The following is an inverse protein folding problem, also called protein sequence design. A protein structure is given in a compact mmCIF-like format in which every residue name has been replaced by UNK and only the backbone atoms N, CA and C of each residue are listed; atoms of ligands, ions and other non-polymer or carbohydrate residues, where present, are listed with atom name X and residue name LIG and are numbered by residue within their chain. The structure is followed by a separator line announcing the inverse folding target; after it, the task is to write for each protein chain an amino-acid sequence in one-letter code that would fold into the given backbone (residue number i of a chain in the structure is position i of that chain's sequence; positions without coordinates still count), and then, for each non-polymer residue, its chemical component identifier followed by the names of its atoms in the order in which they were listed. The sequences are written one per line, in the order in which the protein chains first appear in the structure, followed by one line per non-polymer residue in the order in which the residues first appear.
data_IF_151120840148
#
_entry.id   IF_151120840148
#
_cell.length_a   1.000
_cell.length_b   1.000
_cell.length_c   1.000
_cell.angle_alpha   90.00
_cell.angle_beta   90.00
_cell.angle_gamma   90.00
#
_symmetry.space_group_name_H-M   'P 1'
#
loop_
_entity.id
_entity.type
_entity.pdbx_description
1 polymer ?
#
# COMPACT_ATOMS: atom_id res chain seq x y z
N UNK A 1 -50.13 -18.80 5.84
CA UNK A 1 -49.78 -17.80 4.93
C UNK A 1 -48.61 -17.94 4.85
N UNK A 2 -47.81 -18.29 3.57
CA UNK A 2 -46.78 -18.11 3.13
C UNK A 2 -46.50 -16.63 3.02
N UNK A 3 -45.15 -15.56 2.90
CA UNK A 3 -45.04 -14.57 2.82
C UNK A 3 -44.97 -14.14 1.27
N UNK A 4 -45.21 -14.91 0.40
CA UNK A 4 -45.55 -15.09 -1.24
C UNK A 4 -46.93 -14.49 -1.66
N UNK A 5 -48.08 -14.84 -0.46
CA UNK A 5 -49.48 -14.66 -0.95
C UNK A 5 -49.98 -13.25 -0.64
N UNK A 6 -49.06 -12.29 -0.63
CA UNK A 6 -49.21 -10.81 -0.40
C UNK A 6 -48.85 -10.00 -1.28
N UNK A 7 -49.40 -9.23 -2.48
CA UNK A 7 -49.50 -8.16 -3.15
C UNK A 7 -48.12 -7.87 -2.84
N UNK A 8 -47.08 -7.72 -3.98
CA UNK A 8 -45.86 -7.39 -4.03
C UNK A 8 -45.92 -5.43 -3.51
N UNK A 9 -46.60 -4.60 -4.04
CA UNK A 9 -46.80 -3.74 -3.74
C UNK A 9 -47.20 -3.26 -1.83
N UNK A 10 -47.85 -4.28 -1.36
CA UNK A 10 -48.22 -3.94 -0.21
C UNK A 10 -47.24 -4.17 0.39
N UNK A 11 -46.79 -5.58 0.42
CA UNK A 11 -45.33 -5.68 0.93
C UNK A 11 -44.30 -4.99 0.80
N UNK A 12 -44.50 -4.31 -0.24
CA UNK A 12 -42.80 -2.81 -0.50
C UNK A 12 -43.63 -1.55 0.61
N UNK A 13 -44.49 -1.09 0.85
CA UNK A 13 -45.12 -0.46 1.75
C UNK A 13 -45.11 -0.86 3.67
N UNK A 14 -45.19 -1.80 3.46
CA UNK A 14 -44.91 -2.17 4.70
C UNK A 14 -43.23 -2.74 5.18
N UNK A 15 -42.58 -2.86 4.27
CA UNK A 15 -41.10 -2.59 4.40
C UNK A 15 -40.89 -1.25 4.78
N UNK A 16 -41.15 -0.21 3.62
CA UNK A 16 -40.65 1.46 3.54
C UNK A 16 -41.01 1.77 5.12
N UNK A 17 -42.55 1.51 5.91
CA UNK A 17 -43.09 1.48 6.92
C UNK A 17 -42.23 1.15 8.00
N UNK A 18 -41.35 -0.06 7.78
CA UNK A 18 -40.27 -0.64 8.51
C UNK A 18 -39.30 0.20 8.58
N UNK A 19 -38.68 0.26 7.71
CA UNK A 19 -36.81 1.08 7.43
C UNK A 19 -37.41 2.09 7.97
N UNK A 20 -38.49 3.24 7.84
CA UNK A 20 -38.71 4.20 8.16
C UNK A 20 -38.84 4.34 10.17
N UNK A 21 -39.10 2.99 10.33
CA UNK A 21 -39.68 3.46 11.52
C UNK A 21 -38.38 3.29 12.70
N UNK A 22 -37.67 2.21 12.21
CA UNK A 22 -36.71 1.20 12.80
C UNK A 22 -35.40 1.94 12.37
N UNK A 23 -35.00 2.94 11.54
CA UNK A 23 -34.06 3.54 11.05
C UNK A 23 -33.14 2.30 9.98
N UNK A 24 -32.35 2.56 9.07
CA UNK A 24 -31.62 1.83 8.31
C UNK A 24 -30.61 0.59 8.68
N UNK A 25 -29.98 0.86 9.97
CA UNK A 25 -29.30 0.70 10.57
C UNK A 25 -29.99 -0.77 11.38
N UNK A 26 -31.10 -1.00 11.92
CA UNK A 26 -31.41 -2.17 12.18
C UNK A 26 -32.44 -2.71 11.27
N UNK A 27 -33.08 -1.93 10.70
CA UNK A 27 -33.85 -2.78 9.38
C UNK A 27 -32.81 -3.98 8.32
N UNK A 28 -31.56 -2.99 8.22
CA UNK A 28 -30.61 -4.02 7.69
C UNK A 28 -30.16 -5.34 8.57
N UNK A 29 -30.57 -5.13 9.71
CA UNK A 29 -30.71 -6.77 10.81
C UNK A 29 -31.26 -7.66 9.87
N UNK A 30 -32.64 -7.60 9.53
CA UNK A 30 -33.74 -8.31 9.23
C UNK A 30 -33.34 -8.70 7.97
N UNK A 31 -32.48 -8.29 7.17
CA UNK A 31 -32.81 -8.68 6.19
C UNK A 31 -32.26 -10.67 6.18
N UNK A 32 -31.57 -11.06 7.51
CA UNK A 32 -30.86 -12.35 7.46
C UNK A 32 -32.65 -12.79 7.52
N UNK A 33 -33.73 -13.05 7.51
CA UNK A 33 -34.72 -13.81 7.94
C UNK A 33 -35.07 -14.40 7.03
N UNK A 34 -35.03 -13.72 5.28
CA UNK A 34 -35.19 -14.41 4.35
C UNK A 34 -34.54 -13.60 3.14
N UNK A 35 -34.68 -14.65 1.71
CA UNK A 35 -33.95 -13.51 0.55
C UNK A 35 -35.30 -12.46 0.02
N UNK A 36 -36.28 -12.55 0.13
CA UNK A 36 -37.66 -11.84 -0.26
C UNK A 36 -37.66 -10.51 0.86
N UNK A 37 -37.19 -10.94 2.14
CA UNK A 37 -36.97 -9.65 2.92
C UNK A 37 -35.94 -9.08 2.31
N UNK A 38 -34.47 -9.95 2.54
CA UNK A 38 -33.25 -9.07 2.06
C UNK A 38 -33.36 -8.28 0.69
N UNK A 39 -34.44 -8.68 -0.54
CA UNK A 39 -34.31 -7.73 -1.65
C UNK A 39 -35.15 -6.47 -1.60
N UNK A 40 -36.26 -6.64 -0.39
CA UNK A 40 -37.00 -5.24 -0.20
C UNK A 40 -36.41 -4.57 0.31
N UNK A 41 -35.70 -4.87 1.60
CA UNK A 41 -34.95 -3.91 2.43
C UNK A 41 -33.89 -2.93 1.61
N UNK A 42 -33.52 -4.05 0.61
CA UNK A 42 -31.91 -3.55 0.20
C UNK A 42 -32.72 -2.41 -0.70
N UNK A 43 -34.01 -2.52 -1.17
CA UNK A 43 -34.61 -1.92 -2.81
C UNK A 43 -34.87 -0.56 -1.37
N UNK A 44 -35.55 -1.01 -0.81
CA UNK A 44 -36.26 0.40 0.22
C UNK A 44 -34.95 1.06 0.63
N UNK A 45 -34.46 0.57 1.27
CA UNK A 45 -33.08 1.42 2.40
C UNK A 45 -32.20 2.10 1.16
N UNK A 46 -31.67 1.91 -0.10
CA UNK A 46 -30.78 2.70 -1.14
C UNK A 46 -31.75 3.23 -2.18
N UNK A 47 -33.02 3.13 -2.55
CA UNK A 47 -33.98 3.36 -3.46
C UNK A 47 -34.95 4.96 -2.54
N UNK A 48 -35.52 4.80 -1.54
CA UNK A 48 -36.16 5.45 -0.97
C UNK A 48 -35.86 6.04 -0.03
N UNK A 49 -34.92 5.83 1.34
CA UNK A 49 -34.96 6.62 2.45
C UNK A 49 -33.47 7.50 1.92
N UNK A 50 -33.42 8.74 2.61
CA UNK A 50 -32.65 9.90 2.54
C UNK A 50 -31.43 9.27 3.19
N UNK A 51 -30.39 9.77 2.14
CA UNK A 51 -28.97 10.05 2.83
C UNK A 51 -28.89 10.31 4.13
N UNK A 52 -29.79 11.00 4.72
CA UNK A 52 -29.91 11.37 5.56
C UNK A 52 -30.01 10.01 7.23
N UNK A 53 -30.65 9.08 6.40
CA UNK A 53 -31.33 7.96 7.35
C UNK A 53 -30.16 6.93 7.32
N UNK A 54 -28.96 7.30 6.42
CA UNK A 54 -27.20 6.64 6.80
C UNK A 54 -26.93 6.82 8.27
N UNK A 55 -26.87 8.41 8.49
CA UNK A 55 -26.14 8.72 9.99
C UNK A 55 -26.16 8.07 10.98
N UNK A 56 -25.09 7.98 11.69
CA UNK A 56 -25.32 7.50 13.64
C UNK A 56 -25.44 8.53 14.00
N UNK A 57 -26.82 7.80 14.89
CA UNK A 57 -27.23 9.06 16.44
C UNK A 57 -26.20 9.37 17.45
N UNK A 58 -25.10 8.69 17.63
CA UNK A 58 -24.30 8.87 18.35
C UNK A 58 -22.86 8.92 17.73
N UNK A 59 -21.85 9.92 17.77
CA UNK A 59 -20.23 10.01 17.01
C UNK A 59 -19.96 9.39 17.97
N UNK A 60 -18.59 8.59 17.62
CA UNK A 60 -17.33 8.26 18.94
C UNK A 60 -16.72 9.37 18.86
N UNK A 61 -16.67 10.07 19.91
CA UNK A 61 -15.97 11.57 20.78
C UNK A 61 -15.07 11.28 20.30
N UNK A 62 -14.02 10.47 20.00
CA UNK A 62 -12.54 10.81 18.78
C UNK A 62 -12.97 10.56 17.48
N UNK A 63 -13.71 10.13 16.81
CA UNK A 63 -13.84 10.60 15.47
C UNK A 63 -13.91 11.77 14.60
N UNK A 64 -12.68 12.33 14.23
CA UNK A 64 -13.07 13.48 13.04
C UNK A 64 -14.11 13.15 12.45
N UNK A 65 -14.71 14.21 11.98
CA UNK A 65 -15.85 14.54 10.86
C UNK A 65 -16.74 13.59 10.07
N UNK A 66 -15.58 12.43 9.58
CA UNK A 66 -15.53 11.65 8.61
C UNK A 66 -16.17 10.52 8.98
N UNK A 67 -16.32 10.18 10.27
CA UNK A 67 -16.95 9.10 10.54
C UNK A 67 -18.74 8.59 10.97
N UNK A 68 -19.31 9.80 10.43
CA UNK A 68 -21.07 9.83 10.69
C UNK A 68 -21.67 8.78 10.24
N UNK A 69 -21.65 7.98 9.31
CA UNK A 69 -22.26 7.19 8.58
C UNK A 69 -22.24 6.03 8.85
N UNK A 70 -23.35 5.14 8.70
CA UNK A 70 -23.35 3.79 8.68
C UNK A 70 -22.49 2.47 8.59
N UNK A 71 -21.68 1.65 8.91
CA UNK A 71 -21.42 0.36 8.03
C UNK A 71 -21.90 0.02 6.90
N UNK A 72 -23.29 0.02 6.69
CA UNK A 72 -24.32 0.15 5.98
C UNK A 72 -23.82 0.76 4.87
N UNK A 73 -24.06 1.86 4.74
CA UNK A 73 -23.53 2.82 3.50
C UNK A 73 -22.14 3.32 3.26
N UNK A 74 -21.20 2.43 4.11
CA UNK A 74 -19.74 2.47 3.70
C UNK A 74 -19.54 1.10 2.58
N UNK A 75 -19.97 0.58 2.64
CA UNK A 75 -19.72 -1.29 1.94
C UNK A 75 -20.73 -1.08 0.55
N UNK A 76 -21.52 -0.01 0.97
CA UNK A 76 -23.04 -0.19 -0.44
C UNK A 76 -23.08 1.16 -1.28
N UNK A 77 -21.77 2.20 -1.33
CA UNK A 77 -21.82 3.14 -1.61
C UNK A 77 -22.39 3.31 -3.33
N UNK A 78 -21.84 2.01 -3.85
CA UNK A 78 -21.86 1.62 -5.34
C UNK A 78 -23.45 1.88 -6.03
N UNK A 79 -23.98 1.24 -4.77
CA UNK A 79 -25.56 0.48 -4.65
C UNK A 79 -26.14 1.61 -4.51
N UNK A 80 -26.03 2.19 -3.53
CA UNK A 80 -26.87 3.79 -2.95
C UNK A 80 -26.96 4.82 -4.67
N UNK A 81 -25.71 4.70 -4.97
CA UNK A 81 -25.21 5.68 -6.58
C UNK A 81 -26.06 5.08 -7.00
N UNK A 82 -25.96 4.06 -7.98
CA UNK A 82 -26.85 3.27 -8.80
C UNK A 82 -28.60 3.43 -8.93
N UNK A 83 -29.03 3.12 -7.79
CA UNK A 83 -30.20 3.14 -7.01
C UNK A 83 -30.41 5.32 -7.54
N UNK A 84 -29.40 6.24 -7.13
CA UNK A 84 -29.58 7.58 -7.12
C UNK A 84 -29.97 7.65 -8.79
N UNK A 85 -29.29 7.00 -9.40
CA UNK A 85 -29.05 7.30 -10.96
C UNK A 85 -30.28 7.26 -11.90
N UNK A 86 -31.36 6.04 -10.99
CA UNK A 86 -32.33 5.54 -11.80
C UNK A 86 -33.80 6.86 -10.69
N UNK A 87 -33.49 7.21 -9.81
CA UNK A 87 -34.53 7.93 -8.99
C UNK A 87 -33.45 9.20 -8.32
N UNK A 88 -32.92 9.89 -8.82
CA UNK A 88 -32.69 10.84 -7.50
C UNK A 88 -33.55 11.59 -6.67
N UNK A 89 -32.81 11.40 -5.75
CA UNK A 89 -33.53 11.94 -4.27
C UNK A 89 -32.86 13.12 -3.63
N UNK A 90 -32.37 12.89 -2.68
CA UNK A 90 -31.64 14.18 -1.92
C UNK A 90 -29.89 13.96 -2.01
N UNK A 91 -29.12 13.19 -3.37
CA UNK A 91 -28.15 13.34 -3.20
C UNK A 91 -27.67 14.60 -4.50
N UNK A 92 -26.51 15.09 -4.29
CA UNK A 92 -26.02 16.66 -5.19
C UNK A 92 -25.96 15.91 -6.15
N UNK A 93 -25.78 16.46 -7.69
CA UNK A 93 -26.22 16.13 -8.63
C UNK A 93 -24.85 15.82 -9.69
N UNK A 94 -23.71 16.60 -8.66
CA UNK A 94 -22.52 16.71 -9.80
C UNK A 94 -21.68 15.03 -9.97
N UNK A 95 -21.90 14.11 -9.34
CA UNK A 95 -21.55 12.95 -9.14
C UNK A 95 -22.55 12.33 -10.50
N UNK A 96 -24.21 11.87 -10.05
CA UNK A 96 -24.36 11.58 -11.27
C UNK A 96 -24.35 12.41 -12.82
N UNK A 97 -24.33 13.41 -12.81
CA UNK A 97 -24.11 13.90 -14.15
C UNK A 97 -22.74 13.50 -14.75
N UNK A 98 -21.89 13.15 -13.86
CA UNK A 98 -20.09 12.89 -14.19
C UNK A 98 -20.63 11.45 -14.81
N UNK A 99 -21.16 10.68 -13.96
CA UNK A 99 -21.32 9.44 -14.35
C UNK A 99 -21.73 9.04 -15.89
N UNK A 100 -23.15 10.13 -15.87
CA UNK A 100 -23.73 9.73 -17.01
C UNK A 100 -22.79 10.40 -18.37
N UNK A 101 -22.31 11.52 -18.21
CA UNK A 101 -21.56 11.92 -19.20
C UNK A 101 -20.09 10.64 -19.27
N UNK A 102 -19.18 10.34 -18.63
CA UNK A 102 -19.32 8.89 -18.89
C UNK A 102 -19.79 7.52 -19.41
N UNK A 103 -20.56 7.43 -19.51
CA UNK A 103 -22.08 6.26 -19.66
C UNK A 103 -22.03 6.89 -21.27
N UNK A 104 -22.49 8.15 -21.62
CA UNK A 104 -22.50 8.40 -22.97
C UNK A 104 -20.80 8.24 -24.05
N UNK A 105 -19.71 8.46 -23.50
CA UNK A 105 -18.95 8.10 -23.75
C UNK A 105 -18.49 6.98 -24.10
N UNK A 106 -18.55 6.03 -23.25
CA UNK A 106 -18.35 4.80 -23.35
C UNK A 106 -19.31 4.40 -24.33
N UNK A 107 -20.81 4.23 -24.45
CA UNK A 107 -22.00 3.45 -24.87
C UNK A 107 -21.48 3.95 -26.52
N UNK A 108 -20.23 5.10 -27.33
CA UNK A 108 -19.97 5.18 -28.24
C UNK A 108 -19.13 4.16 -29.36
N UNK A 109 -19.09 3.22 -28.30
CA UNK A 109 -17.99 2.24 -28.61
C UNK A 109 -18.95 0.71 -28.35
N UNK A 110 -20.17 0.86 -27.97
CA UNK A 110 -20.36 -0.21 -27.61
C UNK A 110 -21.23 -0.89 -29.04
N UNK A 111 -20.84 -2.14 -29.20
CA UNK A 111 -22.07 -2.35 -30.68
C UNK A 111 -23.15 -2.61 -31.38
N UNK A 112 -23.90 -2.66 -29.51
CA UNK A 112 -25.04 -3.02 -29.38
C UNK A 112 -25.79 -2.02 -27.96
N UNK A 113 -25.92 -1.08 -27.60
CA UNK A 113 -26.11 -0.38 -26.42
C UNK A 113 -27.44 -1.03 -25.77
N UNK A 114 -28.37 -2.17 -25.84
CA UNK A 114 -29.40 -2.35 -24.99
C UNK A 114 -29.28 -1.80 -23.92
N UNK A 115 -30.89 -1.44 -23.38
CA UNK A 115 -31.29 -0.82 -21.95
C UNK A 115 -30.54 -2.20 -20.64
N UNK A 116 -30.18 -3.09 -20.90
CA UNK A 116 -29.39 -3.97 -19.80
C UNK A 116 -28.13 -3.53 -20.17
N UNK A 117 -27.82 -4.02 -21.38
CA UNK A 117 -26.27 -3.20 -20.84
C UNK A 117 -25.87 -1.73 -20.47
N UNK A 118 -26.53 -0.82 -20.90
CA UNK A 118 -26.95 0.35 -20.13
C UNK A 118 -27.02 0.40 -18.80
N UNK A 119 -27.62 0.30 -18.12
CA UNK A 119 -28.16 -0.84 -16.61
C UNK A 119 -26.50 -1.16 -15.55
N UNK A 120 -26.03 -2.15 -17.23
CA UNK A 120 -24.87 -2.78 -15.66
C UNK A 120 -23.59 -2.32 -16.25
N UNK A 121 -23.61 -1.42 -17.00
CA UNK A 121 -22.35 -0.04 -17.12
C UNK A 121 -22.46 0.73 -16.58
N UNK A 122 -23.70 1.34 -16.06
CA UNK A 122 -24.11 2.18 -15.21
C UNK A 122 -23.42 1.55 -13.58
N UNK A 123 -23.83 0.36 -13.12
CA UNK A 123 -23.75 -0.19 -12.12
C UNK A 123 -21.73 -0.37 -11.88
N UNK A 124 -21.12 -0.85 -12.94
CA UNK A 124 -19.91 -0.74 -13.03
C UNK A 124 -18.97 0.35 -12.45
N UNK A 125 -20.04 1.47 -13.19
CA UNK A 125 -18.87 2.60 -12.76
C UNK A 125 -19.65 3.18 -11.46
N UNK A 126 -20.61 2.70 -11.21
CA UNK A 126 -21.23 3.33 -9.40
C UNK A 126 -19.97 2.54 -8.67
N UNK A 127 -20.04 1.28 -8.34
CA UNK A 127 -19.06 0.77 -7.70
C UNK A 127 -17.38 0.88 -8.03
N UNK A 128 -17.31 1.17 -9.27
CA UNK A 128 -15.74 1.83 -9.23
C UNK A 128 -15.52 2.96 -8.53
N UNK A 129 -16.70 3.98 -8.51
CA UNK A 129 -16.55 5.82 -7.82
C UNK A 129 -16.72 5.34 -6.27
N UNK A 130 -17.22 3.90 -6.04
CA UNK A 130 -17.45 3.96 -4.06
C UNK A 130 -15.65 3.33 -4.20
N UNK A 131 -15.46 2.42 -4.81
CA UNK A 131 -14.09 1.45 -4.28
C UNK A 131 -12.54 2.83 -4.51
N UNK A 132 -12.98 3.50 -5.70
CA UNK A 132 -12.06 4.75 -5.59
C UNK A 132 -11.78 5.78 -4.74
N UNK A 133 -12.60 5.35 -3.51
CA UNK A 133 -12.70 6.56 -2.51
C UNK A 133 -12.74 5.43 -1.09
N UNK A 134 -12.24 3.88 -0.86
CA UNK A 134 -12.42 3.13 -0.18
C UNK A 134 -10.13 3.72 -0.04
N UNK A 135 -10.32 2.99 2.00
CA UNK A 135 -10.90 3.31 3.10
C UNK A 135 -11.12 4.40 3.47
N UNK A 136 -11.00 5.79 2.74
CA UNK A 136 -11.49 7.25 3.34
C UNK A 136 -12.71 7.54 2.37
N UNK A 137 -13.78 7.12 2.80
CA UNK A 137 -15.34 7.41 2.13
C UNK A 137 -15.76 8.72 2.31
N UNK A 138 -15.09 9.13 3.18
CA UNK A 138 -15.75 10.40 3.79
C UNK A 138 -16.06 11.58 2.60
N UNK A 139 -15.03 11.80 1.74
CA UNK A 139 -14.75 12.42 0.81
C UNK A 139 -15.93 12.49 -0.12
N UNK A 140 -16.42 11.51 -0.56
CA UNK A 140 -17.82 10.38 -1.16
C UNK A 140 -18.67 11.22 -0.69
N UNK A 141 -19.14 11.02 0.72
CA UNK A 141 -20.19 11.01 1.48
C UNK A 141 -20.92 12.67 1.13
N UNK A 142 -19.40 13.59 1.84
CA UNK A 142 -19.80 14.81 1.35
C UNK A 142 -19.76 15.76 0.13
N UNK A 143 -18.89 15.12 -0.69
CA UNK A 143 -19.47 15.33 -2.05
C UNK A 143 -20.95 15.10 -2.40
N UNK A 144 -21.79 13.60 -2.42
CA UNK A 144 -23.17 12.98 -2.67
C UNK A 144 -23.62 13.97 -1.49
N UNK A 145 -23.55 14.77 -0.34
CA UNK A 145 -24.52 15.08 -0.01
C UNK A 145 -24.34 16.63 -0.21
N UNK A 146 -23.63 17.21 -0.09
CA UNK A 146 -23.10 18.90 -0.34
C UNK A 146 -22.77 19.75 -1.67
N UNK A 147 -22.36 18.38 -2.88
CA UNK A 147 -21.81 18.84 -4.21
C UNK A 147 -20.57 19.42 -4.17
N UNK A 148 -20.07 19.14 -2.95
CA UNK A 148 -18.62 19.99 -2.64
C UNK A 148 -17.69 18.82 -3.78
N UNK A 149 -16.42 19.56 -4.58
CA UNK A 149 -15.56 19.33 -5.49
C UNK A 149 -14.76 18.15 -4.64
N UNK A 150 -14.54 17.12 -5.45
CA UNK A 150 -13.88 16.07 -5.06
C UNK A 150 -12.31 16.31 -5.04
N UNK A 151 -11.58 16.00 -4.39
CA UNK A 151 -10.09 16.14 -4.44
C UNK A 151 -9.40 15.99 -5.32
N UNK A 152 -9.13 16.76 -6.34
CA UNK A 152 -8.18 16.63 -7.86
C UNK A 152 -7.90 18.03 -7.99
N UNK A 153 -6.89 17.98 -9.17
CA UNK A 153 -6.23 19.49 -9.96
C UNK A 153 -6.61 19.57 -11.57
N UNK A 154 -6.58 20.32 -11.67
CA UNK A 154 -6.31 20.93 -13.12
C UNK A 154 -7.93 21.86 -13.53
N UNK A 155 -8.10 22.03 -14.72
CA UNK A 155 -9.06 22.45 -15.19
C UNK A 155 -10.46 21.55 -14.88
N UNK A 156 -11.54 21.90 -15.85
CA UNK A 156 -12.88 21.18 -15.20
C UNK A 156 -13.12 20.48 -16.39
N UNK A 157 -12.79 21.22 -17.46
CA UNK A 157 -12.56 20.07 -18.92
C UNK A 157 -11.57 18.87 -18.99
N UNK A 158 -10.28 19.54 -18.18
CA UNK A 158 -8.97 18.64 -18.08
C UNK A 158 -9.61 16.90 -17.12
N UNK A 159 -10.29 17.38 -16.55
CA UNK A 159 -11.22 16.48 -15.36
C UNK A 159 -12.13 15.28 -15.94
N UNK A 160 -12.93 15.78 -16.50
CA UNK A 160 -13.82 15.79 -17.23
C UNK A 160 -13.03 14.43 -18.73
N UNK A 161 -12.01 14.80 -18.99
CA UNK A 161 -11.20 13.86 -20.02
C UNK A 161 -11.00 12.61 -19.52
N UNK A 162 -10.16 12.91 -17.93
CA UNK A 162 -9.76 12.15 -17.47
C UNK A 162 -11.03 11.22 -16.96
N UNK A 163 -11.72 11.46 -16.25
CA UNK A 163 -13.28 10.46 -15.89
C UNK A 163 -13.73 9.64 -17.32
N UNK A 164 -13.43 10.64 -18.31
CA UNK A 164 -13.65 9.44 -19.92
C UNK A 164 -12.52 8.36 -19.97
N UNK A 165 -11.25 8.77 -19.71
CA UNK A 165 -9.79 7.65 -19.62
C UNK A 165 -10.29 6.39 -18.62
N UNK A 166 -10.97 6.76 -17.58
CA UNK A 166 -11.44 6.23 -16.34
C UNK A 166 -12.14 5.18 -16.70
N UNK A 167 -13.20 5.84 -16.73
CA UNK A 167 -14.62 4.95 -17.52
C UNK A 167 -14.25 4.06 -18.83
N UNK A 168 -13.44 4.40 -19.61
CA UNK A 168 -13.38 3.40 -20.49
C UNK A 168 -12.04 2.26 -20.34
N UNK A 169 -11.40 2.31 -19.33
CA UNK A 169 -10.52 1.96 -18.29
C UNK A 169 -11.27 0.78 -17.53
N UNK A 170 -12.30 1.23 -16.51
CA UNK A 170 -13.52 0.40 -16.06
C UNK A 170 -13.90 -0.69 -16.74
N UNK A 171 -14.31 -0.28 -18.06
CA UNK A 171 -15.04 -1.02 -18.86
C UNK A 171 -13.95 -1.93 -19.78
N UNK A 172 -12.86 -1.69 -19.38
CA UNK A 172 -11.42 -2.52 -20.58
C UNK A 172 -11.83 -2.50 -21.78
N UNK A 173 -11.98 -0.99 -22.18
CA UNK A 173 -12.71 -1.50 -23.68
C UNK A 173 -11.27 -0.02 -24.27
N UNK A 174 -10.65 -1.08 -24.97
CA UNK A 174 -9.19 -0.73 -25.61
C UNK A 174 -9.40 0.61 -26.60
N UNK A 175 -10.32 0.34 -27.47
CA UNK A 175 -11.00 1.28 -28.45
C UNK A 175 -11.18 2.28 -27.88
N UNK A 176 -12.17 2.61 -26.68
CA UNK A 176 -12.50 3.50 -26.12
C UNK A 176 -11.05 4.36 -25.39
N UNK A 177 -10.18 3.89 -24.83
CA UNK A 177 -8.84 3.89 -24.17
C UNK A 177 -8.46 4.77 -25.28
N UNK A 178 -8.04 4.70 -26.19
CA UNK A 178 -7.25 4.76 -27.51
C UNK A 178 -7.98 6.39 -27.43
N UNK A 179 -8.98 6.46 -28.05
CA UNK A 179 -9.93 7.20 -28.21
C UNK A 179 -10.01 8.69 -27.06
N UNK A 180 -9.70 8.11 -26.15
CA UNK A 180 -9.93 9.17 -24.52
C UNK A 180 -8.30 9.75 -24.77
N UNK A 181 -7.55 8.75 -24.82
CA UNK A 181 -5.64 9.41 -25.35
C UNK A 181 -5.46 10.48 -26.26
N UNK A 182 -6.58 10.05 -27.69
CA UNK A 182 -6.34 10.74 -28.83
C UNK A 182 -6.86 12.33 -28.26
N UNK A 183 -7.88 11.83 -27.82
CA UNK A 183 -8.43 13.34 -27.33
C UNK A 183 -8.18 13.75 -25.85
N UNK A 184 -6.87 13.95 -25.65
CA UNK A 184 -5.81 15.06 -25.20
C UNK A 184 -6.16 14.83 -23.51
N UNK A 185 -6.81 12.86 -23.09
CA UNK A 185 -7.32 12.80 -21.63
C UNK A 185 -5.71 12.68 -21.15
N UNK A 186 -5.55 12.90 -20.04
CA UNK A 186 -4.08 13.13 -19.06
C UNK A 186 -3.99 11.59 -18.13
N UNK A 187 -2.68 10.82 -18.22
CA UNK A 187 -2.70 9.80 -17.51
C UNK A 187 -2.32 10.03 -16.13
N UNK A 188 -1.49 11.58 -15.58
CA UNK A 188 -1.21 11.92 -14.78
C UNK A 188 -2.32 12.40 -13.42
N UNK A 189 -3.08 12.97 -14.42
CA UNK A 189 -4.62 13.80 -13.84
C UNK A 189 -5.41 13.00 -12.96
N UNK A 190 -5.81 13.03 -11.73
CA UNK A 190 -6.82 12.17 -11.28
C UNK A 190 -8.23 12.48 -11.37
N UNK A 191 -9.38 11.88 -11.73
CA UNK A 191 -10.35 11.86 -12.23
C UNK A 191 -11.19 12.71 -11.08
N UNK A 192 -12.37 13.41 -11.51
CA UNK A 192 -13.29 14.06 -10.40
C UNK A 192 -13.82 12.87 -9.78
N UNK A 193 -14.48 11.60 -10.28
CA UNK A 193 -15.22 10.92 -9.49
C UNK A 193 -14.36 9.53 -9.65
N UNK A 194 -13.89 9.22 -10.33
CA UNK A 194 -12.63 7.71 -10.00
C UNK A 194 -11.64 8.39 -9.88
N UNK A 195 -10.81 7.41 -9.46
CA UNK A 195 -8.87 7.40 -9.04
C UNK A 195 -8.32 7.64 -9.97
N UNK A 196 -7.05 7.47 -10.72
CA UNK A 196 -6.07 7.64 -11.65
C UNK A 196 -6.44 6.34 -12.39
N UNK A 197 -6.57 7.01 -13.57
CA UNK A 197 -6.76 5.64 -14.89
C UNK A 197 -6.14 4.76 -14.47
N UNK A 198 -4.17 5.00 -14.43
CA UNK A 198 -3.59 3.18 -14.02
C UNK A 198 -3.83 2.60 -13.34
N UNK A 199 -3.70 3.39 -11.81
CA UNK A 199 -4.71 2.82 -10.80
C UNK A 199 -5.89 2.47 -10.46
N UNK A 200 -7.05 2.48 -11.68
CA UNK A 200 -8.14 1.92 -11.73
C UNK A 200 -7.96 0.66 -12.66
N UNK A 201 -6.85 0.90 -13.12
CA UNK A 201 -6.46 -0.25 -14.28
C UNK A 201 -6.20 -1.70 -13.07
N UNK A 202 -5.33 -1.33 -12.23
CA UNK A 202 -4.55 -2.21 -11.27
C UNK A 202 -5.87 -2.63 -9.85
N UNK A 203 -6.68 -1.51 -9.76
CA UNK A 203 -7.76 -2.14 -8.60
C UNK A 203 -8.73 -2.77 -9.35
N UNK A 204 -9.58 -2.37 -10.07
CA UNK A 204 -10.69 -3.06 -10.06
C UNK A 204 -11.05 -4.03 -11.56
N UNK A 205 -10.35 -3.47 -12.49
CA UNK A 205 -10.71 -4.65 -13.78
C UNK A 205 -9.87 -5.93 -13.54
N UNK A 206 -8.87 -6.61 -12.83
CA UNK A 206 -8.48 -8.07 -12.79
C UNK A 206 -7.61 -7.94 -14.09
N UNK A 207 -7.71 -6.67 -15.01
CA UNK A 207 -7.41 -7.34 -16.28
C UNK A 207 -5.95 -6.75 -16.97
N UNK A 208 -5.02 -8.13 -16.34
CA UNK A 208 -3.93 -7.41 -16.58
C UNK A 208 -3.59 -7.09 -18.33
N UNK A 209 -4.35 -7.60 -18.98
CA UNK A 209 -4.50 -6.52 -20.44
C UNK A 209 -4.63 -5.78 -20.96
N UNK A 210 -5.73 -4.77 -19.90
CA UNK A 210 -6.09 -3.41 -19.72
C UNK A 210 -4.77 -2.69 -19.40
N UNK A 211 -4.17 -2.96 -17.89
CA UNK A 211 -3.01 -2.63 -17.71
C UNK A 211 -1.78 -2.59 -18.58
N UNK A 212 -1.52 -3.73 -18.62
CA UNK A 212 -0.19 -4.22 -19.96
C UNK A 212 -0.30 -2.80 -21.08
N UNK A 213 -1.38 -2.43 -21.52
CA UNK A 213 -2.01 -1.84 -22.75
C UNK A 213 -2.06 -0.85 -22.60
N UNK A 214 -2.54 -0.36 -21.21
CA UNK A 214 -1.80 1.60 -20.65
C UNK A 214 -0.52 1.71 -20.47
N UNK A 215 0.07 0.77 -19.94
CA UNK A 215 1.56 0.84 -19.49
C UNK A 215 2.23 0.82 -20.77
N UNK A 216 2.05 0.20 -22.07
CA UNK A 216 2.93 0.36 -23.43
C UNK A 216 2.27 1.50 -24.31
N UNK A 217 1.22 2.25 -24.15
CA UNK A 217 0.82 3.58 -24.61
C UNK A 217 0.81 4.57 -23.70
N UNK A 218 1.52 4.53 -22.38
CA UNK A 218 2.12 5.66 -21.77
C UNK A 218 2.94 7.16 -21.95
N UNK A 219 2.67 7.79 -22.45
CA UNK A 219 3.06 8.68 -23.01
C UNK A 219 4.11 9.18 -21.93
N UNK A 220 5.67 9.47 -22.48
CA UNK A 220 6.73 10.41 -21.74
C UNK A 220 6.35 11.68 -21.45
N UNK A 221 6.40 11.71 -20.26
CA UNK A 221 6.09 12.77 -19.22
C UNK A 221 6.28 14.25 -19.93
N UNK A 222 5.79 15.55 -20.52
CA UNK A 222 6.79 16.42 -20.72
C UNK A 222 7.09 17.23 -19.99
N UNK A 223 7.51 18.53 -19.91
CA UNK A 223 7.90 19.31 -18.37
C UNK A 223 7.17 19.45 -16.95
N UNK A 224 7.38 18.42 -16.34
CA UNK A 224 6.43 18.64 -15.10
C UNK A 224 6.78 19.68 -14.26
N UNK A 225 6.43 20.54 -13.71
CA UNK A 225 6.22 20.98 -13.05
C UNK A 225 6.36 20.30 -11.29
N UNK A 226 6.61 20.61 -10.39
CA UNK A 226 6.87 19.88 -9.15
C UNK A 226 5.45 19.98 -8.46
N UNK A 227 4.12 20.17 -8.25
CA UNK A 227 2.62 19.39 -8.40
C UNK A 227 2.78 18.69 -9.31
N UNK A 228 3.17 18.40 -10.82
CA UNK A 228 2.62 17.55 -11.29
C UNK A 228 3.23 16.23 -11.20
N UNK A 229 5.00 16.19 -10.87
CA UNK A 229 5.81 15.52 -10.60
C UNK A 229 5.13 14.71 -9.57
N UNK A 230 4.73 15.07 -8.29
CA UNK A 230 4.45 14.90 -7.09
C UNK A 230 3.05 13.74 -7.45
N UNK A 231 2.10 14.40 -7.92
CA UNK A 231 0.85 13.64 -8.49
C UNK A 231 1.16 12.29 -9.52
N UNK A 232 2.50 12.46 -10.08
CA UNK A 232 2.60 11.57 -10.94
C UNK A 232 3.32 10.08 -9.90
N UNK A 233 3.92 10.66 -9.09
CA UNK A 233 3.94 9.69 -7.85
C UNK A 233 3.61 9.22 -6.94
N UNK A 234 2.53 10.03 -6.77
CA UNK A 234 1.31 9.57 -5.70
C UNK A 234 0.76 8.07 -6.72
N UNK A 235 0.73 8.11 -7.78
CA UNK A 235 -0.26 7.56 -8.58
C UNK A 235 0.80 6.05 -9.24
N UNK A 236 2.00 6.29 -8.97
CA UNK A 236 3.05 5.37 -9.57
C UNK A 236 3.17 4.76 -7.68
N UNK A 237 2.86 4.91 -6.85
CA UNK A 237 3.48 4.55 -5.59
C UNK A 237 2.03 3.66 -5.55
N UNK A 238 0.67 3.85 -5.80
CA UNK A 238 -0.50 3.46 -5.10
C UNK A 238 -0.26 2.39 -6.55
N UNK A 239 0.13 2.33 -7.30
CA UNK A 239 0.37 1.42 -8.76
C UNK A 239 1.34 0.13 -8.07
N UNK A 240 2.15 0.80 -8.16
CA UNK A 240 3.45 -0.47 -8.11
C UNK A 240 3.08 -1.47 -6.59
N UNK A 241 2.69 -0.65 -5.42
CA UNK A 241 2.06 -1.18 -4.40
C UNK A 241 1.00 -2.22 -4.44
N UNK A 242 0.00 -1.93 -5.52
CA UNK A 242 -1.06 -2.81 -6.44
C UNK A 242 -0.73 -4.25 -6.69
N UNK A 243 0.19 -3.90 -7.81
CA UNK A 243 0.85 -4.21 -8.63
C UNK A 243 1.84 -5.74 -7.90
N UNK A 244 2.54 -5.20 -6.96
CA UNK A 244 3.19 -5.88 -5.85
C UNK A 244 2.35 -6.97 -5.12
N UNK A 245 1.26 -6.47 -4.05
CA UNK A 245 0.44 -7.11 -3.44
C UNK A 245 -0.06 -8.26 -4.49
N UNK A 246 -0.84 -7.67 -5.80
CA UNK A 246 -1.15 -8.97 -6.47
C UNK A 246 -0.18 -9.82 -7.07
N UNK A 247 1.39 -10.03 -6.60
CA UNK A 247 2.08 -10.74 -7.07
C UNK A 247 2.56 -10.65 -8.57
N UNK A 248 2.15 -9.31 -9.60
CA UNK A 248 2.59 -9.01 -10.33
C UNK A 248 3.85 -8.62 -10.86
N UNK A 249 4.98 -8.98 -10.51
CA UNK A 249 6.14 -8.41 -9.86
C UNK A 249 6.74 -8.00 -11.66
N UNK A 250 6.83 -9.01 -12.32
CA UNK A 250 6.90 -8.46 -13.93
C UNK A 250 6.92 -7.23 -14.20
N UNK A 251 5.38 -6.56 -13.81
CA UNK A 251 4.64 -5.81 -14.44
C UNK A 251 4.87 -4.04 -13.91
N UNK A 252 5.13 -4.56 -12.54
CA UNK A 252 5.87 -3.80 -11.49
C UNK A 252 7.59 -3.16 -11.97
N UNK A 253 8.12 -4.29 -12.06
CA UNK A 253 9.64 -3.91 -12.51
C UNK A 253 9.37 -3.45 -13.80
N UNK A 254 8.27 -4.07 -14.75
CA UNK A 254 8.70 -2.77 -15.94
C UNK A 254 8.26 -1.34 -15.57
N UNK A 255 7.03 -1.31 -14.92
CA UNK A 255 6.52 0.36 -14.57
C UNK A 255 8.35 1.09 -13.80
N UNK A 256 8.61 0.37 -12.77
CA UNK A 256 9.87 1.08 -12.04
C UNK A 256 11.48 1.61 -13.11
N UNK A 257 11.55 0.60 -14.22
CA UNK A 257 12.43 0.67 -15.15
C UNK A 257 11.84 1.52 -15.96
N UNK A 258 10.86 1.78 -16.29
CA UNK A 258 10.26 3.24 -17.12
C UNK A 258 10.00 4.21 -16.61
N UNK A 259 9.98 4.14 -15.03
CA UNK A 259 9.77 5.25 -14.22
C UNK A 259 11.72 6.34 -14.17
N UNK A 260 12.49 4.83 -14.56
CA UNK A 260 13.89 5.21 -13.89
C UNK A 260 14.21 6.23 -15.15
N UNK A 261 13.55 5.70 -15.95
CA UNK A 261 13.94 6.19 -17.92
C UNK A 261 13.17 7.20 -18.36
N UNK A 262 12.29 7.30 -18.06
CA UNK A 262 10.98 8.80 -18.17
C UNK A 262 11.07 9.91 -17.85
N UNK A 263 10.85 9.72 -16.46
CA UNK A 263 10.31 10.33 -15.01
C UNK A 263 11.24 11.14 -14.75
N UNK A 264 11.25 12.40 -14.06
CA UNK A 264 12.03 13.54 -13.21
C UNK A 264 12.17 12.85 -12.40
N UNK A 265 13.33 12.93 -11.36
CA UNK A 265 13.42 12.69 -10.17
C UNK A 265 12.36 12.85 -9.08
N UNK A 266 12.07 12.01 -8.20
CA UNK A 266 11.42 12.53 -7.36
C UNK A 266 12.33 13.17 -5.82
N UNK A 267 11.35 13.55 -4.89
CA UNK A 267 12.21 13.96 -3.91
C UNK A 267 11.96 12.74 -2.88
N UNK A 268 12.81 13.62 -1.88
CA UNK A 268 13.36 12.36 -0.83
C UNK A 268 12.21 11.48 -0.36
N UNK A 269 11.28 11.97 0.18
CA UNK A 269 9.93 11.45 1.12
C UNK A 269 9.40 10.54 0.00
N UNK A 270 9.35 11.31 -0.98
CA UNK A 270 8.36 10.05 -2.31
C UNK A 270 8.93 9.19 -2.71
N UNK A 271 10.69 9.23 -2.63
CA UNK A 271 11.47 7.84 -2.67
C UNK A 271 11.25 7.10 -1.72
N UNK A 272 11.60 7.34 -0.47
CA UNK A 272 11.58 6.74 0.34
C UNK A 272 10.20 6.02 0.87
N UNK A 273 9.45 6.27 0.09
CA UNK A 273 7.65 5.78 0.08
C UNK A 273 7.68 4.76 -1.00
N UNK A 274 8.34 4.81 -2.25
CA UNK A 274 8.51 3.88 -2.83
C UNK A 274 9.63 2.44 -2.79
N UNK A 275 10.07 3.17 -2.47
CA UNK A 275 11.32 2.07 -1.71
C UNK A 275 10.96 1.20 -0.35
N UNK A 276 9.86 1.80 0.32
CA UNK A 276 9.60 1.19 1.45
C UNK A 276 8.39 0.16 0.95
N UNK A 277 7.57 0.44 0.25
CA UNK A 277 6.96 -0.26 -0.77
C UNK A 277 7.54 -1.79 -0.95
N UNK A 278 8.21 -1.50 -1.79
CA UNK A 278 9.13 -2.57 -2.99
C UNK A 278 10.11 -3.38 -1.81
N UNK A 279 10.45 -2.53 -0.20
CA UNK A 279 11.12 -3.65 0.43
C UNK A 279 9.66 -4.83 1.17
N UNK A 280 8.67 -4.00 1.13
CA UNK A 280 7.78 -5.18 1.90
C UNK A 280 7.45 -6.27 1.01
N UNK A 281 7.48 -5.86 -0.09
CA UNK A 281 7.24 -6.98 -1.17
C UNK A 281 7.69 -8.20 -1.56
N UNK A 282 8.77 -8.07 -0.59
CA UNK A 282 10.02 -9.10 -0.33
C UNK A 282 10.63 -9.82 -2.09
N UNK A 283 10.35 -8.65 -2.62
CA UNK A 283 11.10 -8.71 -4.20
C UNK A 283 12.53 -8.33 -3.95
N UNK A 284 13.21 -8.82 -4.67
CA UNK A 284 14.70 -7.43 -4.04
C UNK A 284 14.93 -7.03 -5.49
N UNK A 285 14.34 -7.63 -6.73
CA UNK A 285 14.38 -7.48 -8.34
C UNK A 285 13.72 -5.96 -8.08
N UNK A 286 12.46 -5.75 -7.23
CA UNK A 286 11.61 -4.46 -7.21
C UNK A 286 12.30 -3.35 -6.49
N UNK A 287 13.04 -3.66 -5.50
CA UNK A 287 13.82 -2.88 -4.50
C UNK A 287 15.22 -2.54 -5.45
N UNK A 288 15.95 -3.32 -5.94
CA UNK A 288 16.60 -2.79 -7.29
C UNK A 288 16.92 -1.83 -7.86
N UNK A 289 15.43 -1.90 -8.88
CA UNK A 289 14.80 -1.53 -9.74
C UNK A 289 14.49 0.05 -8.60
N UNK A 290 13.53 0.21 -7.78
CA UNK A 290 13.83 1.37 -7.09
C UNK A 290 14.96 2.04 -6.73
N UNK A 291 16.02 1.37 -5.97
CA UNK A 291 17.30 2.04 -6.24
C UNK A 291 17.97 2.73 -7.52
N UNK A 292 17.37 2.00 -8.16
CA UNK A 292 18.02 3.02 -9.25
C UNK A 292 17.32 4.27 -9.75
N UNK A 293 16.18 4.58 -9.38
CA UNK A 293 15.70 6.21 -9.55
C UNK A 293 16.74 6.72 -8.43
N UNK A 294 17.29 8.10 -9.73
CA UNK A 294 17.81 8.75 -8.44
C UNK A 294 17.16 9.73 -8.03
N UNK A 295 18.11 10.32 -6.71
CA UNK A 295 17.58 11.49 -5.46
C UNK A 295 18.90 12.28 -5.40
N UNK A 296 18.27 13.13 -5.36
CA UNK A 296 19.58 14.02 -4.98
C UNK A 296 19.89 14.15 -3.56
N UNK A 297 19.55 13.63 -2.54
CA UNK A 297 19.73 14.32 -0.81
C UNK A 297 20.36 12.59 -0.92
N UNK A 298 20.94 12.65 -0.13
CA UNK A 298 21.91 11.34 0.70
C UNK A 298 21.46 11.48 2.12
N UNK A 299 21.24 10.39 3.20
CA UNK A 299 21.97 8.98 2.15
C UNK A 299 20.76 8.38 1.39
N UNK A 300 21.31 7.63 0.34
CA UNK A 300 20.07 7.34 -0.52
C UNK A 300 19.15 6.19 0.51
N UNK A 301 19.63 5.32 1.30
CA UNK A 301 19.12 4.20 2.16
C UNK A 301 18.97 5.00 3.18
N UNK A 302 17.97 5.01 4.16
CA UNK A 302 17.85 5.20 5.57
C UNK A 302 17.86 3.58 6.47
N UNK A 303 18.28 4.26 7.63
CA UNK A 303 18.29 2.94 9.04
C UNK A 303 16.74 2.44 8.59
N UNK A 304 15.81 3.52 8.48
CA UNK A 304 14.24 2.68 8.99
C UNK A 304 14.16 1.35 7.87
N UNK A 305 14.50 1.63 6.22
CA UNK A 305 14.44 1.22 5.06
C UNK A 305 15.19 -0.51 5.21
N UNK A 306 16.56 -0.35 5.61
CA UNK A 306 17.44 -1.19 6.33
C UNK A 306 16.63 -2.12 7.23
N UNK A 307 16.18 -1.54 8.63
CA UNK A 307 15.83 -2.66 9.30
C UNK A 307 14.40 -3.17 9.11
N UNK A 308 13.97 -2.91 7.88
CA UNK A 308 12.70 -3.32 7.49
C UNK A 308 12.85 -4.31 6.41
N UNK A 309 13.84 -4.10 5.55
CA UNK A 309 14.68 -4.91 4.96
C UNK A 309 14.82 -6.15 5.81
N UNK A 310 15.65 -6.24 7.30
CA UNK A 310 15.88 -7.12 8.00
C UNK A 310 14.36 -8.01 8.75
N UNK A 311 13.77 -7.36 8.82
CA UNK A 311 12.10 -7.61 9.21
C UNK A 311 11.97 -8.90 8.41
N UNK A 312 11.74 -8.39 6.80
CA UNK A 312 11.41 -9.01 6.05
C UNK A 312 11.64 -10.64 6.34
N UNK A 313 12.94 -10.48 6.04
CA UNK A 313 14.27 -11.66 6.13
C UNK A 313 14.68 -12.15 5.18
N UNK A 314 14.49 -11.05 4.21
CA UNK A 314 14.97 -11.65 2.85
C UNK A 314 16.37 -11.19 2.40
N UNK A 315 17.47 -12.20 2.76
CA UNK A 315 18.75 -11.21 2.80
C UNK A 315 19.19 -10.79 1.43
N UNK A 316 18.76 -11.15 0.41
CA UNK A 316 18.89 -10.61 -1.11
C UNK A 316 18.54 -9.33 -1.27
N UNK A 317 17.51 -8.75 -0.63
CA UNK A 317 17.28 -7.36 -0.27
C UNK A 317 18.14 -6.55 0.60
N UNK A 318 18.65 -7.12 1.43
CA UNK A 318 19.59 -6.87 2.24
C UNK A 318 21.06 -6.20 1.35
N UNK A 319 21.04 -7.11 1.00
CA UNK A 319 22.54 -7.50 -0.27
C UNK A 319 22.23 -6.08 -1.32
N UNK A 320 20.78 -6.16 -1.72
CA UNK A 320 20.75 -4.90 -2.39
C UNK A 320 20.71 -3.38 -2.10
N UNK A 321 20.44 -3.53 -0.84
CA UNK A 321 20.50 -2.10 0.15
C UNK A 321 21.98 -1.61 0.32
N UNK A 322 22.66 -2.73 0.63
CA UNK A 322 24.10 -2.29 0.50
C UNK A 322 24.56 -2.01 -0.22
N UNK A 323 24.83 -2.83 -1.13
CA UNK A 323 25.79 -2.84 -2.57
C UNK A 323 25.00 -1.94 -3.53
N UNK A 324 24.03 -2.04 -4.08
CA UNK A 324 23.15 -0.26 -5.08
C UNK A 324 22.74 0.66 -4.07
N UNK A 325 21.97 0.90 -2.86
CA UNK A 325 21.77 1.58 -2.17
C UNK A 325 23.07 2.10 -1.40
N UNK A 326 24.55 1.57 -1.08
CA UNK A 326 25.40 2.50 -0.53
C UNK A 326 25.34 2.22 1.16
N UNK A 327 24.42 1.61 1.22
CA UNK A 327 23.79 1.73 2.93
C UNK A 327 25.75 1.28 3.73
N UNK A 328 25.77 2.15 4.98
CA UNK A 328 26.95 2.16 5.33
C UNK A 328 26.83 0.92 6.35
N UNK A 329 27.58 -0.22 6.28
CA UNK A 329 26.91 -1.36 7.04
C UNK A 329 27.80 -1.22 8.42
N UNK A 330 28.90 -0.43 8.53
CA UNK A 330 29.97 -0.57 9.98
C UNK A 330 29.55 0.94 10.50
N UNK A 331 28.61 1.73 10.38
CA UNK A 331 28.20 2.70 10.99
C UNK A 331 26.94 2.66 11.71
N UNK A 332 27.46 3.13 13.13
CA UNK A 332 26.16 3.20 14.54
C UNK A 332 24.61 4.05 13.92
N UNK A 333 23.91 3.05 14.23
CA UNK A 333 22.43 4.02 13.80
C UNK A 333 21.79 3.46 15.25
N UNK A 334 21.28 4.85 16.28
CA UNK A 334 20.14 4.65 17.43
C UNK A 334 20.61 4.20 18.10
N UNK A 335 22.48 4.08 18.69
CA UNK A 335 22.91 2.89 19.74
C UNK A 335 22.93 1.69 19.15
N UNK A 336 22.78 1.12 18.03
CA UNK A 336 22.89 -0.25 17.20
C UNK A 336 23.74 -0.16 15.71
N UNK A 337 24.21 -0.53 15.84
CA UNK A 337 24.98 -1.29 14.66
C UNK A 337 24.34 -2.39 13.44
N UNK A 338 24.18 -2.46 12.28
CA UNK A 338 23.96 -2.96 11.16
C UNK A 338 23.56 -4.68 11.30
N UNK A 339 25.09 -5.08 11.99
CA UNK A 339 25.12 -6.44 12.17
C UNK A 339 24.22 -6.98 13.45
N UNK A 340 24.82 -6.16 14.59
CA UNK A 340 23.63 -6.15 15.92
C UNK A 340 22.11 -6.38 15.58
N UNK A 341 21.64 -5.62 14.69
CA UNK A 341 20.33 -5.84 14.15
C UNK A 341 19.67 -6.66 13.50
N UNK A 342 20.50 -7.28 12.46
CA UNK A 342 20.58 -9.13 11.99
C UNK A 342 20.39 -9.77 12.36
N UNK A 343 20.77 -9.56 13.86
CA UNK A 343 20.79 -11.23 14.86
C UNK A 343 19.52 -11.36 15.07
N UNK A 344 18.70 -10.51 15.26
CA UNK A 344 17.05 -10.61 15.66
C UNK A 344 16.45 -11.20 14.21
N UNK A 345 17.11 -11.53 13.54
CA UNK A 345 16.14 -11.89 12.03
C UNK A 345 16.35 -13.19 11.18
N UNK A 346 17.79 -13.41 11.01
CA UNK A 346 18.26 -14.33 10.69
C UNK A 346 19.63 -14.90 10.05
N UNK A 347 19.85 -15.70 10.32
CA UNK A 347 21.59 -16.02 9.89
C UNK A 347 21.87 -15.68 8.41
N UNK A 348 20.98 -15.56 7.48
CA UNK A 348 21.36 -15.25 6.05
C UNK A 348 21.62 -14.04 6.45
N UNK A 349 20.52 -13.07 6.70
CA UNK A 349 20.91 -11.60 7.02
C UNK A 349 22.19 -11.19 7.83
N UNK A 350 22.73 -12.05 8.39
CA UNK A 350 24.22 -11.43 9.31
C UNK A 350 25.21 -11.90 8.28
N UNK A 351 24.85 -13.25 7.36
CA UNK A 351 26.54 -13.55 6.41
C UNK A 351 26.08 -12.59 5.10
N UNK A 352 25.00 -11.95 4.36
CA UNK A 352 24.77 -11.16 3.76
C UNK A 352 25.77 -9.75 4.22
N UNK A 353 25.33 -9.48 5.35
CA UNK A 353 26.06 -8.26 6.17
C UNK A 353 27.66 -8.70 6.45
N UNK A 354 28.27 -9.77 6.97
CA UNK A 354 29.34 -10.02 6.81
C UNK A 354 30.21 -10.16 5.36
N UNK A 355 29.73 -10.96 4.74
CA UNK A 355 29.90 -10.70 3.16
C UNK A 355 30.70 -9.12 2.58
N UNK A 356 29.57 -8.71 3.03
CA UNK A 356 29.52 -7.35 2.34
C UNK A 356 30.04 -6.11 3.12
N UNK A 357 31.30 -6.97 3.75
CA UNK A 357 32.66 -5.76 4.44
C UNK A 357 32.03 -5.32 6.12
N UNK A 358 30.87 -6.02 7.00
CA UNK A 358 30.30 -5.39 7.82
C UNK A 358 31.72 -6.45 9.10
N UNK A 359 32.09 -4.98 9.88
CA UNK A 359 32.99 -5.78 11.10
C UNK A 359 32.54 -7.20 11.51
N UNK A 360 32.68 -7.75 11.89
CA UNK A 360 32.18 -9.11 12.90
C UNK A 360 32.69 -8.69 14.24
N UNK A 361 33.27 -7.97 14.88
CA UNK A 361 33.61 -7.05 16.07
C UNK A 361 33.05 -6.30 16.34
N UNK A 362 32.10 -5.75 15.09
CA UNK A 362 31.44 -4.76 15.15
C UNK A 362 32.06 -3.31 15.12
N UNK A 363 31.61 -1.88 15.07
CA UNK A 363 32.28 -0.87 14.66
C UNK A 363 32.25 -0.23 16.11
N UNK A 364 33.91 -0.15 16.00
CA UNK A 364 34.23 1.05 17.02
C UNK A 364 33.71 2.58 16.98
N UNK A 365 33.43 2.89 17.98
CA UNK A 365 33.04 4.23 17.93
C UNK A 365 34.03 4.96 17.92
N UNK A 366 34.50 5.47 16.98
CA UNK A 366 35.25 6.93 16.76
C UNK A 366 34.94 8.42 17.60
N UNK A 367 34.07 8.44 18.03
CA UNK A 367 33.47 9.12 19.21
C UNK A 367 34.02 9.14 20.14
N UNK A 368 35.15 10.05 20.28
CA UNK A 368 36.01 10.15 21.44
C UNK A 368 35.47 10.77 22.65
N UNK A 369 34.54 11.33 21.91
CA UNK A 369 33.96 12.24 23.29
C UNK A 369 32.55 11.68 24.42
N UNK A 370 32.00 10.98 23.74
CA UNK A 370 30.91 10.34 24.44
C UNK A 370 30.91 8.62 25.33
N UNK A 371 31.35 8.54 26.22
CA UNK A 371 32.07 7.45 26.68
C UNK A 371 30.34 6.81 27.32
N UNK A 372 29.13 7.23 26.86
CA UNK A 372 27.85 6.87 27.40
C UNK A 372 27.37 6.46 25.84
N UNK A 373 27.43 6.38 25.05
CA UNK A 373 27.58 5.74 23.55
C UNK A 373 27.98 4.53 23.32
N UNK A 374 29.20 4.24 23.87
CA UNK A 374 30.25 3.45 23.94
C UNK A 374 29.98 2.28 25.20
N UNK A 375 28.78 2.38 25.91
CA UNK A 375 28.12 1.78 26.83
C UNK A 375 27.29 0.59 26.35
N UNK A 376 26.44 0.89 25.33
CA UNK A 376 25.47 0.73 24.50
C UNK A 376 25.53 -0.67 23.51
N UNK A 377 27.10 -0.62 22.74
CA UNK A 377 27.39 -1.44 21.33
C UNK A 377 27.91 -2.77 21.98
N UNK A 378 26.86 -3.48 22.30
CA UNK A 378 27.21 -4.77 22.54
C UNK A 378 28.15 -5.63 21.28
N UNK A 379 29.25 -6.31 21.80
CA UNK A 379 29.87 -7.07 20.86
C UNK A 379 29.13 -7.65 19.73
N UNK A 380 28.95 -7.98 18.41
CA UNK A 380 28.47 -8.49 17.33
C UNK A 380 28.36 -10.05 18.13
N UNK A 381 29.21 -11.48 18.84
CA UNK A 381 29.58 -12.15 19.36
C UNK A 381 28.84 -12.32 20.71
N UNK A 382 28.86 -11.48 21.69
CA UNK A 382 27.88 -11.06 22.70
C UNK A 382 26.73 -11.21 22.89
N UNK A 383 26.38 -10.43 21.73
CA UNK A 383 24.90 -10.52 21.30
C UNK A 383 24.19 -11.96 20.77
N UNK A 384 25.12 -12.52 19.68
CA UNK A 384 24.93 -13.99 19.24
C UNK A 384 24.81 -14.99 20.49
N UNK A 385 25.77 -14.98 21.13
CA UNK A 385 25.79 -15.82 22.31
C UNK A 385 24.32 -15.58 23.50
N UNK A 386 24.26 -14.42 23.83
CA UNK A 386 23.13 -13.90 24.77
C UNK A 386 21.33 -14.46 23.96
N UNK A 387 21.33 -14.43 22.34
CA UNK A 387 20.47 -14.86 21.79
C UNK A 387 20.21 -16.34 21.58
N UNK A 388 21.27 -16.82 22.15
CA UNK A 388 21.97 -18.49 22.09
C UNK A 388 21.38 -19.12 20.49
N UNK A 389 21.96 -18.42 19.34
CA UNK A 389 22.27 -18.78 18.00
C UNK A 389 23.61 -19.31 17.58
N UNK A 390 23.91 -20.46 18.12
CA UNK A 390 25.57 -21.26 17.68
C UNK A 390 25.65 -20.96 16.09
N UNK A 391 24.21 -21.14 15.10
CA UNK A 391 25.13 -20.70 13.68
C UNK A 391 25.44 -19.48 13.42
N UNK A 392 24.96 -18.30 14.02
CA UNK A 392 25.66 -16.87 14.48
C UNK A 392 27.18 -17.16 14.50
N UNK A 393 26.93 -17.64 16.21
CA UNK A 393 28.16 -17.69 16.59
C UNK A 393 29.34 -18.10 15.63
N UNK A 394 29.07 -19.43 15.08
CA UNK A 394 29.56 -19.88 13.78
C UNK A 394 30.30 -18.91 12.83
N UNK A 395 29.43 -18.43 12.45
CA UNK A 395 29.46 -17.70 11.17
C UNK A 395 30.51 -16.29 11.80
N UNK A 396 29.81 -15.77 12.57
CA UNK A 396 30.94 -14.69 12.78
C UNK A 396 32.16 -14.84 13.21
N UNK A 397 32.70 -16.19 14.52
CA UNK A 397 34.24 -16.89 14.35
C UNK A 397 34.48 -16.97 13.19
N UNK A 398 34.01 -17.56 11.99
CA UNK A 398 34.30 -17.63 10.53
C UNK A 398 35.14 -16.60 9.71
N UNK A 399 34.32 -15.05 10.34
CA UNK A 399 34.68 -14.09 9.46
C UNK A 399 35.39 -13.03 10.53
N UNK A 400 36.03 -14.23 12.04
CA UNK A 400 37.30 -13.35 12.30
C UNK A 400 36.99 -12.67 13.51
N UNK A 401 35.78 -12.80 14.02
CA UNK A 401 35.13 -12.19 15.42
C UNK A 401 36.00 -12.49 16.41
N UNK A 402 36.84 -11.77 17.54
CA UNK A 402 37.70 -12.68 18.48
C UNK A 402 36.83 -12.04 19.84
N UNK A 403 37.21 -13.52 20.55
CA UNK A 403 36.73 -13.52 21.97
C UNK A 403 36.88 -12.07 23.01
N UNK A 404 37.95 -11.03 22.52
CA UNK A 404 37.68 -9.51 23.22
C UNK A 404 37.19 -8.71 22.30
N UNK A 405 36.49 -8.56 21.42
CA UNK A 405 35.78 -8.34 20.53
C UNK A 405 36.41 -6.63 20.06
N UNK A 406 35.92 -5.87 19.23
CA UNK A 406 36.40 -4.07 18.66
C UNK A 406 36.45 -3.41 20.21
N UNK A 407 37.45 -4.08 20.86
CA UNK A 407 37.88 -2.89 21.84
C UNK A 407 37.58 -2.59 23.01
N UNK A 408 36.59 -3.11 23.21
CA UNK A 408 36.05 -2.37 25.00
C UNK A 408 35.83 -4.18 26.16
N UNK A 409 36.05 -3.20 27.37
CA UNK A 409 36.30 -3.78 28.26
C UNK A 409 35.61 -4.55 28.55
N UNK A 410 36.42 -5.57 29.21
CA UNK A 410 36.31 -7.27 30.06
C UNK A 410 34.77 -8.06 28.94
N UNK A 411 35.05 -7.73 27.74
CA UNK A 411 33.95 -8.63 27.00
C UNK A 411 34.34 -10.23 26.98
N UNK A 412 35.75 -10.80 27.11
CA UNK A 412 35.72 -11.90 26.95
C UNK A 412 34.95 -12.96 28.31
N UNK A 413 35.44 -12.41 29.73
CA UNK A 413 34.76 -12.53 30.96
C UNK A 413 33.45 -12.74 30.72
N UNK A 414 32.93 -11.45 30.33
CA UNK A 414 31.40 -11.42 30.44
C UNK A 414 30.59 -12.05 29.33
N UNK A 415 31.51 -12.80 27.95
CA UNK A 415 31.05 -13.91 26.86
C UNK A 415 30.96 -15.09 27.52
N UNK A 416 31.71 -15.84 27.66
CA UNK A 416 32.31 -17.12 28.95
C UNK A 416 31.18 -17.23 29.60
N UNK A 417 31.39 -16.28 30.72
CA UNK A 417 30.49 -16.17 32.09
C UNK A 417 28.76 -16.53 31.21
N UNK A 418 28.56 -15.34 30.77
CA UNK A 418 26.97 -15.52 29.50
C UNK A 418 27.17 -16.95 29.08
N UNK A 419 27.87 -17.34 28.17
CA UNK A 419 27.33 -18.55 27.31
C UNK A 419 27.75 -19.98 28.57
N UNK A 420 28.52 -19.87 29.85
CA UNK A 420 28.53 -20.96 30.72
C UNK A 420 26.91 -21.02 31.05
N UNK A 421 26.18 -19.75 31.35
CA UNK A 421 25.13 -19.82 32.16
C UNK A 421 24.04 -20.30 31.15
N UNK A 422 23.71 -20.33 30.02
CA UNK A 422 22.94 -20.94 28.66
C UNK A 422 22.86 -22.14 29.01
N UNK A 423 21.34 -22.95 29.06
CA UNK A 423 21.03 -23.69 29.02
C UNK A 423 21.75 -24.86 28.51
N UNK A 424 22.25 -24.66 26.85
CA UNK A 424 22.93 -25.61 25.74
C UNK A 424 24.21 -25.08 25.87
N UNK A 425 25.32 -26.02 26.43
CA UNK A 425 26.59 -26.21 26.92
C UNK A 425 27.22 -26.21 24.93
N UNK A 426 26.64 -26.01 23.80
CA UNK A 426 27.00 -26.53 22.42
C UNK A 426 28.24 -24.70 22.01
N UNK A 427 26.97 -24.07 22.70
CA UNK A 427 27.64 -22.52 22.45
C UNK A 427 28.84 -22.58 23.22
N UNK A 428 29.22 -22.64 24.57
CA UNK A 428 30.24 -22.81 25.27
C UNK A 428 31.32 -23.75 25.09
N UNK A 429 31.20 -24.91 24.97
CA UNK A 429 32.18 -25.37 24.17
C UNK A 429 32.86 -24.82 22.69
N UNK A 430 32.16 -24.49 21.70
CA UNK A 430 32.29 -23.44 20.99
C UNK A 430 33.29 -22.23 21.06
N UNK A 431 33.04 -21.69 21.89
CA UNK A 431 33.97 -20.72 22.32
C UNK A 431 35.17 -20.83 23.11
N UNK A 432 35.37 -22.06 23.88
CA UNK A 432 36.48 -22.84 24.35
C UNK A 432 37.17 -23.03 23.17
N UNK A 433 37.14 -23.79 21.95
CA UNK A 433 37.25 -24.13 20.98
C UNK A 433 38.09 -22.72 20.34
N UNK A 434 37.21 -21.83 20.08
CA UNK A 434 38.13 -20.74 19.69
C UNK A 434 39.06 -19.99 20.56
N UNK A 435 38.65 -19.99 21.40
CA UNK A 435 39.75 -19.49 22.38
C UNK A 435 41.29 -20.16 22.64
N UNK A 436 40.78 -21.71 22.36
CA UNK A 436 42.26 -22.72 22.21
C UNK A 436 43.02 -22.08 20.80
N UNK A 437 42.42 -21.77 19.71
CA UNK A 437 42.56 -21.43 18.49
C UNK A 437 43.24 -20.31 18.62
N UNK A 438 42.64 -19.12 19.07
CA UNK A 438 43.42 -17.90 19.07
C UNK A 438 44.81 -17.71 19.55
N UNK A 439 44.69 -18.43 21.17
CA UNK A 439 46.06 -19.31 21.54
C UNK A 439 47.26 -19.46 21.31
N UNK A 440 46.60 -19.99 19.88
CA UNK A 440 47.41 -21.07 19.18
C UNK A 440 48.38 -20.47 17.87
N UNK A 441 47.91 -19.23 17.77
CA UNK A 441 48.05 -18.24 16.48
C UNK A 441 48.64 -17.05 17.06
N UNK A 442 48.46 -16.65 18.12
CA UNK A 442 49.34 -16.01 18.92
C UNK A 442 50.64 -16.06 19.37
#
# INVERSE_FOLDING_TARGET
MQLLDFPPELFDRIIHELVSAVGVHEAWKSRMVCRTFAIYINNDAFSSQPLSAFRLTSPRIWSYAWGNYSGVLRHNVGRLLFARMQKPLDIAPQIPIAINRCLEFVLRFEADPTDDRRKEIVRLLCDSVAESFDPRPCFLHEALQWGCPLPGKGTEQERNKADSLAAAVVMSNHAAITASIQNGASFWLNSNIFAWPLTISTAHTRDRATTTYLLEHMPRPGRTDKTQLAQMYTMFSEVIEHLLDRNEMSTAHSLLDWIVKNVSPPDKDTFNAILHICIHSKDHVAVEAALAIKVKSTPKVRWDHFSEACRTGHAATVKALIEKGKFKVNKIYWQSSPLNRAMYYGVDIVGALLDAGADPNGPMNDAADDQVRARHCISPLLAAVKINKLDVVNLLLEHGATLAGGGQFDAEPELMDMAKSLKDNRVHDRLLRAQADEKKKA
#
